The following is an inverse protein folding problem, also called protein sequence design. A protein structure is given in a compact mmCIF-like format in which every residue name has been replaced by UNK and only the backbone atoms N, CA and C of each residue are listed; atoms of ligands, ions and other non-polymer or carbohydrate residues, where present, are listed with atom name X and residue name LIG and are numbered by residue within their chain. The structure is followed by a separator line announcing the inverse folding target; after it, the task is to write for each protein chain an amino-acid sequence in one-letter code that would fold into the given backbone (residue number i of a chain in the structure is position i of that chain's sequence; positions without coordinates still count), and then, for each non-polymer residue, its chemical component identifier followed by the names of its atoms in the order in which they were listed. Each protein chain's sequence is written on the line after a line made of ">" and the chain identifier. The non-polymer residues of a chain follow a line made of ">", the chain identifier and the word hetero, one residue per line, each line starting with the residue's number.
data_IF_683189271927
#
_entry.id   IF_683189271927
#
_cell.length_a   1.000
_cell.length_b   1.000
_cell.length_c   1.000
_cell.angle_alpha   90.00
_cell.angle_beta   90.00
_cell.angle_gamma   90.00
#
_symmetry.space_group_name_H-M   'P 1'
#
loop_
_entity.id
_entity.type
_entity.pdbx_description
1 polymer ?
#
# COMPACT_ATOMS: atom_id res chain seq x y z
N UNK A 1 2.28 -22.56 6.70
CA UNK A 1 3.41 -21.40 7.30
C UNK A 1 2.78 -20.32 6.74
N UNK A 2 2.53 -19.63 8.39
CA UNK A 2 2.41 -18.63 9.06
C UNK A 2 3.49 -17.47 8.41
N UNK A 3 3.40 -16.51 7.24
CA UNK A 3 4.44 -15.79 6.81
C UNK A 3 4.34 -14.74 8.23
N UNK A 4 5.11 -15.27 8.95
CA UNK A 4 5.77 -14.27 9.95
C UNK A 4 5.70 -12.68 10.38
N UNK A 5 6.30 -12.32 8.37
CA UNK A 5 6.62 -10.87 8.25
C UNK A 5 5.99 -10.35 9.08
N UNK A 6 6.02 -9.15 9.76
CA UNK A 6 5.13 -8.12 10.49
C UNK A 6 4.35 -7.13 9.02
N UNK A 7 3.12 -7.47 9.52
CA UNK A 7 2.32 -6.34 8.68
C UNK A 7 2.02 -5.36 9.43
N UNK A 8 1.99 -4.48 8.67
CA UNK A 8 1.23 -2.55 9.04
C UNK A 8 0.59 -2.94 8.74
N UNK A 9 -0.67 -1.80 9.23
CA UNK A 9 -2.27 -1.10 8.48
C UNK A 9 -1.40 0.61 8.71
N UNK A 10 -1.60 0.98 6.90
CA UNK A 10 -1.35 2.28 6.86
C UNK A 10 -2.46 3.09 5.89
N UNK A 11 -2.65 4.70 5.79
CA UNK A 11 -3.63 5.03 5.18
C UNK A 11 -2.70 5.77 4.16
N UNK A 12 -3.24 6.25 3.30
CA UNK A 12 -2.93 6.85 2.07
C UNK A 12 -4.01 8.71 1.65
N UNK A 13 -3.36 9.20 1.02
CA UNK A 13 -4.40 10.94 0.91
C UNK A 13 -5.73 10.00 0.24
N UNK A 14 -6.74 11.34 0.40
CA UNK A 14 -7.79 10.98 -0.90
C UNK A 14 -7.98 10.85 -1.87
N UNK A 15 -7.15 12.18 -2.21
CA UNK A 15 -6.42 12.11 -3.44
C UNK A 15 -6.14 10.81 -4.16
N UNK A 16 -5.28 9.80 -3.34
CA UNK A 16 -5.38 8.82 -4.32
C UNK A 16 -6.33 7.64 -4.45
N UNK A 17 -7.36 7.97 -3.03
CA UNK A 17 -8.11 7.00 -3.19
C UNK A 17 -9.47 7.72 -4.33
N UNK A 18 -9.14 8.59 -4.69
CA UNK A 18 -10.31 9.16 -5.83
C UNK A 18 -9.83 8.55 -7.01
N UNK A 19 -8.23 8.08 -7.13
CA UNK A 19 -8.21 7.11 -8.57
C UNK A 19 -8.66 6.29 -8.02
N UNK A 20 -8.70 5.01 -7.42
CA UNK A 20 -9.42 3.71 -7.23
C UNK A 20 -10.93 3.82 -7.85
N UNK A 21 -11.61 4.56 -7.96
CA UNK A 21 -13.26 4.98 -9.13
C UNK A 21 -12.57 5.10 -10.36
N UNK A 22 -11.62 5.96 -10.75
CA UNK A 22 -11.46 7.10 -12.04
C UNK A 22 -10.72 5.95 -12.71
N UNK A 23 -9.11 5.98 -12.07
CA UNK A 23 -8.07 5.11 -12.82
C UNK A 23 -7.61 3.69 -12.21
N UNK A 24 -7.73 2.70 -12.37
CA UNK A 24 -7.19 1.30 -11.24
C UNK A 24 -5.97 1.29 -11.60
N UNK A 25 -5.10 1.41 -12.60
CA UNK A 25 -3.38 1.50 -13.32
C UNK A 25 -3.12 2.85 -13.00
N UNK A 26 -3.47 3.84 -12.71
CA UNK A 26 -2.67 5.39 -11.96
C UNK A 26 -2.93 5.19 -10.35
N UNK A 27 -4.33 4.50 -10.00
CA UNK A 27 -4.26 4.31 -8.42
C UNK A 27 -2.56 3.17 -7.87
N UNK A 28 -2.43 1.97 -8.66
CA UNK A 28 -1.83 1.21 -8.22
C UNK A 28 -0.23 1.95 -7.99
N UNK A 29 -0.10 2.53 -9.47
CA UNK A 29 1.17 3.04 -9.98
C UNK A 29 1.35 4.39 -8.47
N UNK A 30 0.33 5.23 -8.62
CA UNK A 30 0.53 6.38 -7.46
C UNK A 30 0.83 5.40 -5.99
N UNK A 31 -0.21 4.33 -5.84
CA UNK A 31 -0.02 3.59 -4.19
C UNK A 31 1.50 3.13 -4.38
N UNK A 32 2.17 2.70 -5.21
CA UNK A 32 3.18 1.84 -4.59
C UNK A 32 4.05 3.06 -4.66
N UNK A 33 4.41 4.39 -5.38
CA UNK A 33 5.22 4.93 -5.37
C UNK A 33 5.19 5.72 -3.80
N UNK A 34 3.59 6.06 -3.36
CA UNK A 34 3.30 6.70 -2.24
C UNK A 34 4.09 6.06 -0.58
N UNK A 35 3.87 4.70 -1.34
CA UNK A 35 4.12 3.70 0.16
C UNK A 35 6.41 3.33 -0.43
N UNK A 36 6.29 3.55 -1.45
CA UNK A 36 7.87 3.43 -1.49
C UNK A 36 8.61 4.12 -0.75
N UNK A 37 8.07 6.13 -1.70
CA UNK A 37 8.74 7.11 -0.59
C UNK A 37 8.88 7.05 1.08
N UNK A 38 7.45 6.93 1.07
CA UNK A 38 7.77 6.79 2.72
C UNK A 38 8.18 5.39 3.68
N UNK A 39 7.76 4.27 3.36
CA UNK A 39 8.29 3.03 3.55
C UNK A 39 9.52 2.16 2.79
N UNK A 40 10.28 2.51 2.61
CA UNK A 40 11.43 1.86 1.69
C UNK A 40 11.35 0.30 2.19
N UNK A 41 11.32 -0.66 1.49
CA UNK A 41 11.72 -2.08 1.89
C UNK A 41 10.44 -2.92 2.24
N UNK A 42 9.03 -2.27 2.67
CA UNK A 42 7.95 -2.28 2.70
C UNK A 42 7.16 -2.53 1.41
N UNK A 43 6.46 -3.70 1.47
CA UNK A 43 5.51 -4.12 -0.08
C UNK A 43 3.84 -3.80 0.54
N UNK A 44 3.27 -3.40 -0.72
CA UNK A 44 1.80 -3.29 -0.37
C UNK A 44 1.02 -4.88 -0.63
N UNK A 45 0.65 -5.19 -0.21
CA UNK A 45 0.14 -6.47 0.21
C UNK A 45 -1.59 -6.58 -0.37
N UNK A 46 -2.41 -5.65 0.32
CA UNK A 46 -3.57 -5.72 0.13
C UNK A 46 -4.07 -4.13 0.36
N UNK A 47 -4.71 -3.89 -0.26
CA UNK A 47 -5.57 -2.59 -0.06
C UNK A 47 -7.11 -2.43 -0.15
N UNK A 48 -7.90 -2.25 0.93
CA UNK A 48 -9.09 -2.24 1.48
C UNK A 48 -9.66 -0.70 2.17
N UNK A 49 -9.95 -0.21 1.55
CA UNK A 49 -10.22 1.15 1.73
C UNK A 49 -11.27 1.15 3.28
N UNK A 50 -10.77 2.24 4.27
CA UNK A 50 -9.65 2.81 4.23
C UNK A 50 -8.04 2.30 4.38
N UNK A 51 -7.85 1.04 4.30
CA UNK A 51 -6.67 0.59 4.98
C UNK A 51 -5.90 -0.05 4.14
N UNK A 52 -4.80 0.36 4.02
CA UNK A 52 -3.95 -0.47 3.55
C UNK A 52 -2.76 -1.25 3.87
N UNK A 53 -2.55 -2.73 3.95
CA UNK A 53 -1.65 -3.08 4.42
C UNK A 53 -0.50 -3.28 3.79
N UNK A 54 0.59 -3.38 4.61
CA UNK A 54 2.27 -3.27 4.42
C UNK A 54 2.77 -4.38 4.67
N UNK A 55 3.60 -4.99 4.25
CA UNK A 55 4.25 -6.64 4.61
C UNK A 55 6.10 -5.90 4.49
N UNK A 56 6.61 -6.25 5.79
CA UNK A 56 8.12 -5.91 5.55
C UNK A 56 8.66 -7.00 4.76
N UNK A 57 9.57 -6.81 3.76
CA UNK A 57 10.10 -7.63 2.87
C UNK A 57 12.16 -7.49 3.47
N UNK A 58 12.69 -6.72 4.21
CA UNK A 58 13.51 -6.56 4.57
C UNK A 58 14.20 -7.84 5.89
N UNK A 59 13.31 -8.85 6.34
CA UNK A 59 13.23 -9.64 7.07
C UNK A 59 12.43 -11.10 6.08
#
# INVERSE_FOLDING_TARGET
>A
MINDKPMMQSMMGERIWMLMKVDQEEFKRETREYFARAYPGWTVKRVKYPIVDLQDDRN
#
